data_IF_817792621955
#
_entry.id   IF_817792621955
#
_cell.length_a   1.000
_cell.length_b   1.000
_cell.length_c   1.000
_cell.angle_alpha   90.00
_cell.angle_beta   90.00
_cell.angle_gamma   90.00
#
_symmetry.space_group_name_H-M   'P 1'
#
loop_
_entity.id
_entity.type
_entity.pdbx_description
1 polymer ?
#
# COMPACT_ATOMS: atom_id res chain seq x y z
N UNK A 1 13.40 3.18 27.16
CA UNK A 1 13.59 2.25 26.05
C UNK A 1 12.18 2.49 25.59
N UNK A 2 12.19 3.50 24.23
CA UNK A 2 11.10 3.87 23.39
C UNK A 2 10.74 2.57 22.36
N UNK A 3 9.54 1.79 22.86
CA UNK A 3 8.93 0.19 22.37
C UNK A 3 8.38 1.16 21.02
N UNK A 4 9.35 1.21 19.74
CA UNK A 4 8.74 1.87 18.63
C UNK A 4 7.35 1.15 18.30
N UNK A 5 6.56 1.55 17.98
CA UNK A 5 5.44 0.92 17.87
C UNK A 5 5.11 0.18 16.29
N UNK A 6 5.84 -0.80 16.26
CA UNK A 6 5.65 -2.09 15.33
C UNK A 6 4.45 -1.89 14.88
N UNK A 7 4.59 -1.61 13.16
CA UNK A 7 3.70 -2.20 13.40
C UNK A 7 3.16 -3.28 12.64
N UNK A 8 2.11 -4.22 12.92
CA UNK A 8 1.71 -5.52 12.96
C UNK A 8 1.54 -5.92 11.08
N UNK A 9 1.02 -4.49 10.51
CA UNK A 9 1.04 -4.93 9.46
C UNK A 9 0.96 -3.66 8.43
N UNK A 10 1.28 -4.49 6.94
CA UNK A 10 0.75 -3.10 5.96
C UNK A 10 -0.55 -2.93 5.47
N UNK A 11 -1.66 -2.07 5.32
CA UNK A 11 -2.24 -1.70 4.53
C UNK A 11 -2.42 -1.41 3.38
N UNK A 12 -2.72 -1.99 2.08
CA UNK A 12 -3.01 -1.16 1.00
C UNK A 12 -4.46 -1.13 0.15
N UNK A 13 -4.66 0.64 0.64
CA UNK A 13 -6.46 1.01 -0.67
C UNK A 13 -5.51 0.70 -2.10
N UNK A 14 -6.55 0.21 -2.56
CA UNK A 14 -6.97 -0.24 -4.52
C UNK A 14 -7.92 0.34 -4.66
N UNK A 15 -7.60 1.59 -5.71
CA UNK A 15 -8.77 1.93 -5.99
C UNK A 15 -9.05 2.51 -7.52
N UNK A 16 -10.00 1.56 -7.91
CA UNK A 16 -10.25 1.87 -9.05
C UNK A 16 -9.53 3.12 -10.18
N UNK A 17 -9.17 2.95 -11.04
CA UNK A 17 -9.11 4.49 -12.05
C UNK A 17 -9.25 4.22 -13.37
N UNK A 18 -9.36 5.39 -14.15
CA UNK A 18 -9.56 5.15 -15.70
C UNK A 18 -8.79 4.56 -16.66
N UNK A 19 -7.55 4.32 -16.15
CA UNK A 19 -6.21 3.32 -16.50
C UNK A 19 -6.28 2.61 -15.94
N UNK A 20 -6.58 1.93 -14.91
CA UNK A 20 -6.46 1.08 -13.95
C UNK A 20 -7.01 1.19 -12.59
N UNK A 21 -5.55 0.98 -11.53
CA UNK A 21 -5.93 0.64 -10.35
C UNK A 21 -5.06 1.65 -9.37
N UNK A 22 -4.95 2.31 -8.62
CA UNK A 22 -4.59 3.23 -7.79
C UNK A 22 -4.26 2.29 -6.47
N UNK A 23 -2.39 2.14 -6.14
CA UNK A 23 -2.27 1.10 -4.96
C UNK A 23 -1.84 2.22 -3.96
N UNK A 24 -2.12 2.39 -2.29
CA UNK A 24 -1.47 3.53 -2.11
C UNK A 24 -1.59 2.54 -0.51
N UNK A 25 -0.39 2.69 0.06
CA UNK A 25 -0.06 2.59 1.63
C UNK A 25 -0.85 3.28 2.43
N UNK A 26 -1.49 2.96 3.17
CA UNK A 26 -2.51 3.65 4.36
C UNK A 26 -1.48 3.99 5.18
N UNK A 27 -0.48 3.44 5.92
CA UNK A 27 0.55 3.86 7.00
C UNK A 27 1.58 5.24 6.34
N UNK A 28 1.85 5.25 5.01
CA UNK A 28 3.27 5.45 4.55
C UNK A 28 2.58 6.55 3.64
N UNK A 29 2.15 7.54 3.39
CA UNK A 29 1.38 8.27 2.35
C UNK A 29 1.85 8.47 1.01
N UNK A 30 3.03 8.83 1.39
CA UNK A 30 4.33 8.64 0.25
C UNK A 30 4.51 7.38 -0.86
N UNK A 31 4.28 6.23 0.12
CA UNK A 31 4.23 5.35 -0.42
C UNK A 31 2.89 4.29 -1.49
N UNK A 32 3.00 5.03 -2.86
CA UNK A 32 2.01 4.28 -3.68
C UNK A 32 2.96 4.76 -4.80
N UNK A 33 1.43 3.47 -5.99
CA UNK A 33 1.47 3.14 -7.20
C UNK A 33 0.53 3.01 -7.68
N UNK A 34 0.82 3.02 -9.11
CA UNK A 34 -0.30 2.53 -10.34
C UNK A 34 -0.12 1.39 -11.16
N UNK A 35 -1.16 0.46 -11.36
CA UNK A 35 -0.79 -0.49 -12.32
C UNK A 35 -1.97 -0.99 -13.17
N UNK A 36 -1.99 -0.96 -14.48
CA UNK A 36 -3.13 -0.99 -15.40
C UNK A 36 -3.74 -2.26 -15.42
N UNK A 37 -3.48 -3.67 -14.32
CA UNK A 37 -3.90 -5.21 -14.36
C UNK A 37 -4.06 -5.26 -12.98
N UNK A 38 -5.29 -6.21 -12.49
CA UNK A 38 -5.85 -6.73 -11.50
C UNK A 38 -4.73 -7.85 -11.00
N UNK A 39 -4.06 -8.53 -11.84
CA UNK A 39 -2.86 -9.36 -11.43
C UNK A 39 -1.90 -9.32 -11.44
N UNK A 40 -1.42 -7.84 -11.55
CA UNK A 40 -0.08 -7.12 -11.16
C UNK A 40 -0.11 -6.78 -9.60
N UNK A 41 -0.97 -6.19 -9.02
CA UNK A 41 -1.81 -6.00 -7.58
C UNK A 41 -0.29 -6.49 -6.39
N UNK A 42 -0.89 -7.40 -6.20
CA UNK A 42 0.04 -8.13 -5.54
C UNK A 42 1.60 -8.14 -5.74
N UNK A 43 2.01 -8.11 -7.02
CA UNK A 43 3.49 -8.12 -7.63
C UNK A 43 3.88 -7.02 -7.46
N UNK A 44 3.50 -5.55 -7.46
CA UNK A 44 3.36 -4.62 -7.21
C UNK A 44 3.70 -4.03 -5.70
N UNK A 45 2.54 -4.38 -5.35
CA UNK A 45 2.86 -4.36 -3.80
C UNK A 45 4.12 -4.64 -3.12
N UNK A 46 4.10 -6.20 -3.43
CA UNK A 46 6.04 -6.14 -2.99
C UNK A 46 7.18 -5.53 -3.82
N UNK A 47 7.01 -5.68 -4.99
CA UNK A 47 7.62 -4.41 -5.63
C UNK A 47 8.05 -2.87 -4.73
N UNK A 48 6.82 -2.62 -4.10
CA UNK A 48 6.91 -1.52 -3.60
C UNK A 48 7.40 -0.92 -2.35
N UNK A 49 7.03 -2.49 -1.36
CA UNK A 49 7.92 -2.84 -0.04
C UNK A 49 9.61 -2.79 -0.43
N UNK A 50 10.09 -3.41 -1.12
CA UNK A 50 10.97 -3.72 -1.38
C UNK A 50 11.88 -2.80 -1.68
N UNK A 51 11.60 -1.98 -2.88
CA UNK A 51 11.95 -0.58 -3.18
C UNK A 51 12.13 0.19 -2.06
N UNK A 52 11.14 0.40 -1.42
CA UNK A 52 11.07 1.49 0.04
C UNK A 52 12.14 0.85 1.38
N UNK A 53 12.33 -0.73 1.35
CA UNK A 53 13.23 -1.03 2.38
C UNK A 53 14.68 -0.30 1.82
N UNK A 54 14.75 -0.74 0.40
CA UNK A 54 15.94 0.09 -0.10
C UNK A 54 16.12 1.17 -0.07
N UNK A 55 15.12 1.88 -0.45
CA UNK A 55 15.58 3.69 -0.78
C UNK A 55 15.59 4.54 0.72
N UNK A 56 14.92 3.90 1.52
CA UNK A 56 14.82 4.17 2.63
C UNK A 56 14.76 3.70 4.17
N UNK A 57 15.79 3.12 4.36
CA UNK A 57 16.17 1.82 5.19
C UNK A 57 16.43 2.16 6.80
N UNK A 58 15.92 3.67 6.83
CA UNK A 58 16.57 4.73 7.85
C UNK A 58 14.95 4.38 8.98
N UNK A 59 13.71 4.66 7.95
CA UNK A 59 12.97 5.12 8.02
C UNK A 59 11.68 3.78 8.27
N UNK A 60 12.13 2.79 7.45
CA UNK A 60 11.51 1.57 7.55
C UNK A 60 12.04 1.06 8.98
N UNK A 61 13.36 0.86 9.16
CA UNK A 61 13.85 0.39 10.42
C UNK A 61 12.69 1.17 11.77
N UNK A 62 12.88 2.44 11.47
CA UNK A 62 12.30 3.15 12.58
C UNK A 62 10.70 2.74 12.89
N UNK A 63 10.36 2.20 12.02
CA UNK A 63 8.57 2.00 11.58
C UNK A 63 8.57 0.10 11.94
N UNK A 64 10.17 -0.55 11.86
CA UNK A 64 9.77 -1.48 12.75
C UNK A 64 9.53 -2.56 10.70
N UNK A 65 9.32 -1.95 9.44
CA UNK A 65 9.03 -2.55 8.07
C UNK A 65 10.30 -3.29 7.76
N UNK A 66 9.66 -4.79 7.56
CA UNK A 66 11.06 -5.32 7.00
C UNK A 66 10.37 -5.99 5.80
N UNK A 67 11.44 -7.01 5.24
CA UNK A 67 10.88 -7.92 3.88
C UNK A 67 9.50 -9.28 4.16
N UNK A 68 9.28 -9.60 5.93
CA UNK A 68 8.52 -10.17 6.06
C UNK A 68 7.33 -9.93 7.02
N UNK A 69 6.85 -8.34 6.57
CA UNK A 69 6.07 -7.33 7.02
C UNK A 69 4.74 -8.35 6.31
N UNK A 70 3.58 -8.71 7.36
CA UNK A 70 2.74 -8.99 6.60
C UNK A 70 1.59 -7.96 5.72
N UNK A 71 0.83 -8.08 4.64
CA UNK A 71 0.29 -7.05 3.59
C UNK A 71 -0.72 -7.64 3.65
N UNK A 72 -2.04 -6.23 3.74
CA UNK A 72 -3.27 -6.73 3.99
C UNK A 72 -3.51 -6.10 2.13
N UNK A 73 -4.47 -5.52 1.28
CA UNK A 73 -5.24 -5.12 0.30
C UNK A 73 -6.51 -5.06 0.52
N UNK A 74 -6.92 -3.74 0.49
CA UNK A 74 -8.13 -3.12 1.07
C UNK A 74 -8.94 -2.70 -0.50
N UNK A 75 -9.88 -3.64 -1.23
CA UNK A 75 -10.40 -2.48 -1.96
C UNK A 75 -11.69 -1.11 -1.47
N UNK A 76 -11.24 -0.53 -2.49
CA UNK A 76 -11.96 0.62 -2.18
C UNK A 76 -12.69 0.84 -3.42
N UNK A 77 -14.20 0.81 -3.21
CA UNK A 77 -15.22 0.93 -3.99
C UNK A 77 -15.80 2.60 -4.63
N UNK A 78 -15.38 2.66 -6.17
CA UNK A 78 -15.65 4.26 -6.07
C UNK A 78 -16.98 4.73 -6.26
N UNK A 79 -17.30 5.45 -5.51
CA UNK A 79 -18.85 5.97 -5.49
C UNK A 79 -18.92 6.57 -6.53
N UNK A 80 -20.27 5.71 -7.42
CA UNK A 80 -20.80 6.62 -8.39
C UNK A 80 -21.94 5.58 -8.72
N UNK A 81 -22.52 5.83 -7.50
CA UNK A 81 -24.22 5.79 -7.84
C UNK A 81 -25.48 6.90 -7.21
N UNK A 82 -25.27 8.08 -8.33
CA UNK A 82 -26.06 9.16 -8.22
C UNK A 82 -27.41 7.71 -7.84
N UNK A 83 -28.32 8.20 -6.60
CA UNK A 83 -29.40 7.94 -6.40
C UNK A 83 -30.38 9.25 -7.29
N UNK A 84 -30.50 8.88 -8.33
CA UNK A 84 -31.47 8.82 -9.33
C UNK A 84 -32.93 8.72 -8.47
N UNK A 85 -32.97 10.19 -7.71
CA UNK A 85 -34.69 10.51 -7.46
C UNK A 85 -35.43 11.01 -8.77
#
# INVERSE_FOLDING_TARGET
MEKSPRLPKLSFSITPSQEGYIIACNEIPYLFTDVAKIEEIDMRINRLITEYLEYFPHDATKRGINKEIETQAIWKAVPNSIALE
#
